data_IF_209769871517
#
_entry.id   IF_209769871517
#
_cell.length_a   1.000
_cell.length_b   1.000
_cell.length_c   1.000
_cell.angle_alpha   90.00
_cell.angle_beta   90.00
_cell.angle_gamma   90.00
#
_symmetry.space_group_name_H-M   'P 1'
#
loop_
_entity.id
_entity.type
_entity.pdbx_description
1 polymer ?
#
# COMPACT_ATOMS: atom_id res chain seq x y z
N UNK A 1 28.67 -16.50 21.20
CA UNK A 1 29.00 -15.41 20.84
C UNK A 1 27.09 -15.40 19.94
N UNK A 2 26.53 -14.65 20.51
CA UNK A 2 25.25 -14.02 20.15
C UNK A 2 25.02 -13.49 19.29
N UNK A 3 24.43 -13.78 17.33
CA UNK A 3 24.03 -13.49 16.88
C UNK A 3 22.57 -13.10 16.87
N UNK A 4 22.04 -11.87 17.62
CA UNK A 4 21.12 -11.64 18.00
C UNK A 4 20.35 -11.65 16.21
N UNK A 5 19.17 -12.63 16.24
CA UNK A 5 17.80 -12.42 15.23
C UNK A 5 17.38 -11.07 15.25
N UNK A 6 18.00 -10.29 13.76
CA UNK A 6 17.25 -8.78 13.79
C UNK A 6 15.87 -9.12 13.72
N UNK A 7 15.16 -8.86 14.40
CA UNK A 7 13.71 -8.65 14.90
C UNK A 7 13.50 -7.52 14.63
N UNK A 8 13.97 -6.70 13.73
CA UNK A 8 13.82 -5.50 13.04
C UNK A 8 11.88 -5.64 13.07
N UNK A 9 11.08 -5.57 13.19
CA UNK A 9 9.74 -4.89 13.36
C UNK A 9 10.24 -3.70 12.99
N UNK A 10 10.88 -3.12 12.16
CA UNK A 10 11.05 -1.76 11.45
C UNK A 10 9.80 -0.93 11.84
N UNK A 11 10.18 0.16 12.64
CA UNK A 11 9.12 0.72 13.81
C UNK A 11 8.17 1.85 12.63
N UNK A 12 7.14 0.98 12.95
CA UNK A 12 5.65 1.25 11.88
C UNK A 12 5.33 2.62 12.22
N UNK A 13 5.67 3.58 11.70
CA UNK A 13 5.54 5.09 11.87
C UNK A 13 3.74 5.28 11.56
N UNK A 14 3.25 5.47 12.84
CA UNK A 14 1.62 5.94 12.64
C UNK A 14 1.80 7.54 11.75
N UNK A 15 1.05 7.02 10.17
CA UNK A 15 0.89 7.65 9.10
C UNK A 15 -0.47 7.97 8.96
N UNK A 16 -1.09 8.81 8.68
CA UNK A 16 -3.11 8.75 7.91
C UNK A 16 -2.12 8.94 6.37
N UNK A 17 -1.59 8.77 5.67
CA UNK A 17 -1.68 9.06 4.14
C UNK A 17 -3.00 8.90 3.17
N UNK A 18 -3.18 9.68 2.32
CA UNK A 18 -4.39 9.57 1.37
C UNK A 18 -3.44 8.57 0.47
N UNK A 19 -4.00 7.54 -0.09
CA UNK A 19 -3.63 6.83 -1.12
C UNK A 19 -4.88 6.10 -2.01
N UNK A 20 -4.43 5.79 -3.28
CA UNK A 20 -5.39 5.72 -4.38
C UNK A 20 -4.76 4.23 -4.84
N UNK A 21 -6.11 3.22 -5.50
CA UNK A 21 -5.14 2.43 -6.17
C UNK A 21 -5.61 2.47 -7.48
N UNK A 22 -5.09 2.81 -8.89
CA UNK A 22 -5.66 2.78 -9.92
C UNK A 22 -5.75 1.88 -10.65
N UNK A 23 -6.60 0.76 -10.98
CA UNK A 23 -6.44 -0.79 -11.69
C UNK A 23 -7.52 0.51 -13.15
N UNK A 24 -6.00 0.85 -14.17
CA UNK A 24 -6.42 0.93 -15.57
C UNK A 24 -7.14 -0.03 -16.24
N UNK A 25 -8.15 -0.98 -16.18
CA UNK A 25 -9.29 -1.71 -16.89
C UNK A 25 -10.62 -1.41 -16.59
N UNK A 26 -10.84 -0.39 -15.84
CA UNK A 26 -11.97 -0.03 -15.42
C UNK A 26 -12.33 1.53 -15.05
N UNK A 27 -11.39 1.90 -14.90
CA UNK A 27 -10.98 3.71 -14.44
C UNK A 27 -11.88 3.27 -13.09
N UNK A 28 -10.95 2.81 -12.39
CA UNK A 28 -12.23 2.68 -10.78
C UNK A 28 -10.81 2.78 -9.92
N UNK A 29 -10.89 3.56 -9.50
CA UNK A 29 -9.76 4.00 -8.41
C UNK A 29 -10.64 3.38 -7.07
N UNK A 30 -9.78 3.12 -6.60
CA UNK A 30 -9.87 2.52 -4.86
C UNK A 30 -9.46 3.34 -3.61
N UNK A 31 -10.29 4.56 -3.32
CA UNK A 31 -9.32 4.91 -2.87
C UNK A 31 -9.27 4.46 -1.19
N UNK A 32 -7.84 4.55 -0.81
CA UNK A 32 -7.10 4.01 0.62
C UNK A 32 -6.57 4.74 1.11
N UNK A 33 -6.27 4.94 2.62
CA UNK A 33 -5.97 5.37 3.72
C UNK A 33 -4.64 4.69 4.20
N UNK A 34 -3.38 4.89 4.15
CA UNK A 34 -2.14 4.36 5.05
C UNK A 34 -2.32 4.41 6.03
N UNK A 35 -2.36 3.37 7.04
CA UNK A 35 -2.38 3.71 8.83
C UNK A 35 -1.56 3.82 9.39
N UNK A 36 -0.97 2.75 9.08
CA UNK A 36 0.96 2.71 9.12
C UNK A 36 1.48 1.97 8.42
N UNK A 37 3.25 2.73 8.22
CA UNK A 37 4.16 2.12 7.18
C UNK A 37 5.69 1.93 7.97
N UNK A 38 5.99 1.08 7.01
CA UNK A 38 7.41 0.75 7.16
C UNK A 38 8.16 0.44 5.86
N UNK A 39 9.37 -0.13 5.87
CA UNK A 39 10.02 -0.41 4.66
C UNK A 39 9.49 -1.28 3.74
N UNK A 40 8.82 -2.14 4.87
CA UNK A 40 8.58 -3.53 4.20
C UNK A 40 7.00 -3.68 4.02
N UNK A 41 6.20 -2.62 4.39
CA UNK A 41 5.55 -3.00 4.24
C UNK A 41 3.92 -1.67 4.76
N UNK A 42 2.35 -1.62 4.72
CA UNK A 42 1.82 -0.82 5.28
C UNK A 42 0.62 -1.85 5.77
N UNK A 43 -0.34 -0.65 6.79
CA UNK A 43 -1.75 -1.41 7.29
C UNK A 43 -2.74 -0.28 5.64
N UNK A 44 -3.51 -0.98 4.86
CA UNK A 44 -4.25 0.40 4.29
C UNK A 44 -5.63 -0.05 4.68
N UNK A 45 -6.36 1.18 4.70
CA UNK A 45 -7.96 1.40 5.24
C UNK A 45 -8.44 0.88 3.90
N UNK A 46 -9.41 0.33 3.47
CA UNK A 46 -10.26 0.66 2.22
C UNK A 46 -11.40 0.32 2.11
N UNK A 47 -12.53 0.28 1.32
CA UNK A 47 -13.83 0.00 1.70
C UNK A 47 -14.30 -1.30 1.59
N UNK A 48 -15.22 -1.86 2.34
CA UNK A 48 -15.28 -3.15 3.06
C UNK A 48 -15.52 -4.14 1.34
N UNK A 49 -16.21 -2.97 0.35
CA UNK A 49 -17.29 -3.59 -1.02
C UNK A 49 -15.89 -3.27 -1.98
N UNK A 50 -14.75 -3.04 -1.83
CA UNK A 50 -13.51 -2.81 -2.96
C UNK A 50 -13.03 -3.98 -3.01
N UNK A 51 -12.69 -4.36 -4.07
CA UNK A 51 -12.22 -5.80 -4.97
C UNK A 51 -10.72 -5.17 -4.92
N UNK A 52 -9.77 -5.52 -3.89
CA UNK A 52 -8.46 -5.12 -4.11
C UNK A 52 -8.05 -6.47 -4.14
N UNK A 53 -7.32 -6.46 -5.68
CA UNK A 53 -6.69 -7.57 -6.29
C UNK A 53 -4.71 -8.15 -5.42
N UNK A 54 -4.35 -9.24 -5.55
CA UNK A 54 -3.19 -9.55 -4.93
C UNK A 54 -2.04 -8.67 -5.40
N UNK A 55 -2.35 -8.01 -6.42
CA UNK A 55 -0.80 -6.88 -7.17
C UNK A 55 -1.44 -6.41 -7.09
N UNK A 56 -0.46 -5.13 -6.71
CA UNK A 56 -1.09 -3.54 -7.14
C UNK A 56 -0.41 -2.54 -7.15
N UNK A 57 -0.55 -1.31 -7.01
CA UNK A 57 -0.01 -0.29 -6.93
C UNK A 57 -0.65 0.95 -6.22
N UNK A 58 -1.17 1.67 -4.78
CA UNK A 58 -0.96 2.13 -4.13
C UNK A 58 -0.32 3.49 -4.94
N UNK A 59 -0.76 5.11 -5.11
CA UNK A 59 -0.47 6.21 -5.53
C UNK A 59 -0.33 6.47 -3.87
N UNK A 60 0.63 7.47 -3.40
CA UNK A 60 0.48 8.06 -2.09
C UNK A 60 0.95 9.64 -2.43
N UNK A 61 0.38 10.45 -2.79
CA UNK A 61 0.17 11.80 -3.12
C UNK A 61 1.59 12.19 -2.62
N UNK A 62 1.26 12.57 -1.24
CA UNK A 62 1.97 12.74 -0.20
C UNK A 62 4.15 12.06 -0.28
N UNK A 63 3.91 11.23 -0.51
CA UNK A 63 5.40 10.42 -0.84
C UNK A 63 5.97 10.75 -2.67
N UNK A 64 4.91 11.33 -3.08
CA UNK A 64 5.17 11.58 -4.51
C UNK A 64 5.30 10.17 -5.39
N UNK A 65 5.18 8.95 -4.94
CA UNK A 65 5.71 7.73 -5.51
C UNK A 65 4.41 6.64 -5.35
N UNK A 66 4.72 5.97 -6.08
CA UNK A 66 3.52 4.54 -6.17
C UNK A 66 4.36 3.62 -5.64
N UNK A 67 4.01 3.00 -4.93
CA UNK A 67 4.34 1.49 -4.52
C UNK A 67 4.03 0.09 -4.89
N UNK A 68 4.57 -0.64 -5.11
CA UNK A 68 4.40 -1.98 -5.51
C UNK A 68 3.84 -2.71 -4.67
N UNK A 69 2.93 -3.18 -4.54
CA UNK A 69 2.47 -4.10 -2.86
C UNK A 69 1.59 -4.90 -3.35
N UNK A 70 2.00 -6.28 -2.30
CA UNK A 70 1.75 -7.55 -2.59
C UNK A 70 0.37 -7.13 -0.84
N UNK A 71 -0.92 -7.96 -1.00
CA UNK A 71 -1.96 -8.26 -0.37
C UNK A 71 -1.38 -9.35 0.21
N UNK A 72 -1.40 -9.20 1.53
CA UNK A 72 -0.86 -10.12 2.60
C UNK A 72 -2.14 -11.01 3.29
N UNK A 73 -2.98 -9.99 3.56
CA UNK A 73 -4.04 -10.51 4.55
C UNK A 73 -4.82 -9.22 4.19
N UNK A 74 -6.76 -9.69 4.47
CA UNK A 74 -7.44 -8.28 4.57
C UNK A 74 -8.71 -9.17 5.94
N UNK A 75 -9.11 -8.34 6.73
CA UNK A 75 -9.91 -8.34 7.58
C UNK A 75 -10.64 -6.66 7.52
N UNK A 76 -12.03 -7.22 7.43
CA UNK A 76 -13.14 -6.04 6.99
C UNK A 76 -13.13 -5.23 6.23
N UNK A 77 -12.81 -3.94 6.15
CA UNK A 77 -12.11 -3.02 5.85
C UNK A 77 -11.05 -2.12 5.74
N UNK A 78 -10.02 -3.09 6.37
CA UNK A 78 -8.39 -2.95 6.59
C UNK A 78 -8.07 -4.24 5.50
N UNK A 79 -6.34 -4.10 5.43
CA UNK A 79 -5.94 -4.33 3.97
C UNK A 79 -4.42 -4.45 4.71
N UNK A 80 -3.40 -5.77 5.14
CA UNK A 80 -2.13 -5.56 5.43
C UNK A 80 -1.25 -5.64 3.57
N UNK A 81 -0.45 -5.01 3.54
CA UNK A 81 0.33 -4.86 2.37
C UNK A 81 2.21 -5.13 2.68
N UNK A 82 2.76 -5.82 1.84
CA UNK A 82 3.94 -5.84 1.12
C UNK A 82 4.22 -5.36 0.46
N UNK A 83 5.63 -4.10 0.62
CA UNK A 83 6.30 -3.33 -0.15
C UNK A 83 7.04 -4.55 -1.24
N UNK A 84 6.77 -4.50 -2.70
CA UNK A 84 7.99 -5.00 -3.55
C UNK A 84 9.01 -4.14 -4.35
N UNK A 85 8.41 -2.82 -4.20
CA UNK A 85 8.89 -2.20 -5.27
C UNK A 85 8.60 -0.53 -4.80
N UNK A 86 9.16 0.50 -5.60
CA UNK A 86 8.73 1.72 -6.30
C UNK A 86 8.88 2.13 -7.35
N UNK A 87 7.69 2.53 -8.29
CA UNK A 87 7.78 3.07 -9.03
C UNK A 87 7.50 4.63 -9.39
N UNK A 88 7.22 5.50 -10.36
CA UNK A 88 7.30 6.80 -10.44
C UNK A 88 5.73 6.72 -10.61
N UNK A 89 5.28 8.21 -10.50
CA UNK A 89 3.59 8.14 -10.78
C UNK A 89 3.34 7.44 -11.99
N UNK A 90 2.71 6.87 -11.84
CA UNK A 90 1.98 6.18 -13.55
C UNK A 90 1.43 7.20 -13.99
N UNK A 91 2.40 7.44 -15.32
CA UNK A 91 1.93 8.16 -16.24
C UNK A 91 0.49 7.90 -16.98
N UNK A 92 -0.26 7.56 -16.46
CA UNK A 92 -1.77 7.06 -16.60
C UNK A 92 -3.09 8.36 -17.32
N UNK A 93 -2.68 8.69 -18.72
CA UNK A 93 -2.84 9.56 -18.99
C UNK A 93 -4.27 9.64 -18.80
N UNK A 94 -4.96 10.23 -18.00
CA UNK A 94 -6.42 10.92 -17.48
C UNK A 94 -6.43 11.79 -19.00
N UNK A 95 -7.27 11.49 -19.85
CA UNK A 95 -8.07 12.29 -20.56
C UNK A 95 -9.41 13.03 -20.15
#
# INVERSE_FOLDING_TARGET
>A
MVEGTDNRRERRQRVLKGAAIISGISNSEISCTIRNQNDGGAELRVSPEARVPEHFVPYVPTDGVAYQSVLRWRRNDRIGIQFTGIVPKPRLHYG
#
